data_IF_408565636869
#
_entry.id   IF_408565636869
#
_cell.length_a   1.000
_cell.length_b   1.000
_cell.length_c   1.000
_cell.angle_alpha   90.00
_cell.angle_beta   90.00
_cell.angle_gamma   90.00
#
_symmetry.space_group_name_H-M   'P 1'
#
loop_
_entity.id
_entity.type
_entity.pdbx_description
1 polymer ?
#
# COMPACT_ATOMS: atom_id res chain seq x y z
N UNK A 1 4.92 0.43 -17.21
CA UNK A 1 4.06 -0.67 -16.60
C UNK A 1 4.96 -0.68 -15.66
N UNK A 2 4.45 -0.94 -14.28
CA UNK A 2 5.31 -1.30 -12.58
C UNK A 2 5.08 -2.82 -12.58
N UNK A 3 6.15 -3.16 -11.82
CA UNK A 3 5.50 -4.75 -11.03
C UNK A 3 5.45 -4.23 -9.92
N UNK A 4 4.62 -4.58 -9.20
CA UNK A 4 3.97 -4.30 -7.53
C UNK A 4 4.08 -5.49 -6.40
N UNK A 5 4.86 -5.38 -5.46
CA UNK A 5 5.44 -6.08 -4.49
C UNK A 5 4.22 -5.87 -3.36
N UNK A 6 3.42 -6.25 -2.32
CA UNK A 6 2.89 -6.00 -1.27
C UNK A 6 3.46 -6.10 -0.35
N UNK A 7 4.08 -5.28 0.95
CA UNK A 7 4.04 -5.53 2.26
C UNK A 7 2.90 -5.86 2.74
N UNK A 8 3.01 -7.23 3.20
CA UNK A 8 1.65 -7.79 4.16
C UNK A 8 1.97 -6.98 5.44
N UNK A 9 2.91 -6.98 6.22
CA UNK A 9 3.12 -6.58 7.21
C UNK A 9 2.40 -5.37 7.83
N UNK A 10 2.97 -4.37 7.15
CA UNK A 10 2.43 -2.79 7.05
C UNK A 10 1.09 -2.15 6.11
N UNK A 11 0.99 -3.36 5.31
CA UNK A 11 -0.24 -2.79 4.10
C UNK A 11 0.55 -2.26 3.35
N UNK A 12 1.43 -2.10 2.89
CA UNK A 12 2.60 -1.15 1.63
C UNK A 12 2.86 -1.64 0.39
N UNK A 13 2.37 -1.06 -0.46
CA UNK A 13 2.32 -1.39 -1.77
C UNK A 13 3.61 -1.22 -1.97
N UNK A 14 4.80 -1.79 -2.50
CA UNK A 14 6.21 -1.51 -3.27
C UNK A 14 6.12 -1.18 -4.90
N UNK A 15 6.33 -0.34 -5.14
CA UNK A 15 6.83 -0.32 -7.04
C UNK A 15 8.28 -0.51 -7.31
N UNK A 16 8.55 -1.34 -8.14
CA UNK A 16 9.20 -1.57 -8.84
C UNK A 16 9.52 -1.52 -10.60
N UNK A 17 10.74 -1.34 -11.56
CA UNK A 17 10.38 -1.27 -12.66
C UNK A 17 9.95 -2.77 -13.34
N UNK A 18 9.46 -2.74 -14.66
CA UNK A 18 9.05 -4.38 -15.49
C UNK A 18 9.98 -4.93 -15.53
N UNK A 19 11.30 -4.46 -16.09
CA UNK A 19 12.25 -5.16 -16.11
C UNK A 19 12.59 -5.84 -15.20
N UNK A 20 12.42 -6.01 -13.77
CA UNK A 20 12.55 -6.77 -12.66
C UNK A 20 11.72 -7.97 -12.61
N UNK A 21 10.36 -8.64 -14.02
CA UNK A 21 10.13 -9.43 -13.92
C UNK A 21 10.22 -10.15 -14.66
N UNK A 22 11.32 -9.71 -15.97
CA UNK A 22 12.36 -10.87 -16.56
C UNK A 22 13.67 -11.21 -15.96
N UNK A 23 14.05 -11.01 -14.34
CA UNK A 23 15.02 -11.38 -13.49
C UNK A 23 14.77 -12.31 -12.99
N UNK A 24 15.71 -12.64 -11.69
CA UNK A 24 15.17 -14.04 -10.90
C UNK A 24 14.91 -13.57 -9.82
N UNK A 25 14.22 -13.97 -8.54
CA UNK A 25 13.72 -13.83 -7.52
C UNK A 25 14.55 -13.53 -6.75
N UNK A 26 15.94 -13.68 -6.76
CA UNK A 26 16.77 -13.30 -6.10
C UNK A 26 17.31 -11.80 -6.62
N UNK A 27 17.28 -11.32 -7.58
CA UNK A 27 17.41 -10.42 -8.37
C UNK A 27 16.51 -9.44 -7.57
N UNK A 28 15.07 -9.75 -7.64
CA UNK A 28 14.20 -8.79 -7.09
C UNK A 28 14.02 -8.74 -5.42
N UNK A 29 14.36 -9.89 -4.49
CA UNK A 29 15.09 -10.24 -3.51
C UNK A 29 16.35 -8.49 -3.40
N UNK A 30 17.51 -8.68 -3.62
CA UNK A 30 18.39 -8.31 -3.82
C UNK A 30 17.77 -6.14 -4.53
N UNK A 31 16.68 -6.04 -5.11
CA UNK A 31 15.97 -4.60 -5.42
C UNK A 31 15.43 -4.60 -4.10
N UNK A 32 14.82 -5.43 -3.48
CA UNK A 32 13.61 -5.17 -2.45
C UNK A 32 14.87 -4.62 -1.41
N UNK A 33 16.01 -5.16 -0.93
CA UNK A 33 16.85 -4.99 -0.19
C UNK A 33 17.66 -3.39 -0.27
N UNK A 34 18.11 -3.71 -1.14
CA UNK A 34 18.67 -2.12 -1.48
C UNK A 34 17.44 -1.37 -1.64
N UNK A 35 16.50 -0.67 -2.31
CA UNK A 35 15.45 0.18 -2.09
C UNK A 35 14.76 0.39 -0.59
N UNK A 36 14.50 -0.57 -0.10
CA UNK A 36 13.56 -0.63 0.83
C UNK A 36 14.04 -1.27 2.50
N UNK A 37 15.22 -1.70 2.48
CA UNK A 37 16.42 -2.02 3.40
C UNK A 37 16.08 -3.44 4.31
N UNK A 38 15.00 -4.44 3.71
CA UNK A 38 14.58 -5.45 4.30
C UNK A 38 15.58 -6.37 3.85
N UNK A 39 16.46 -6.76 4.49
CA UNK A 39 17.28 -7.50 4.57
C UNK A 39 17.14 -9.09 3.62
N UNK A 40 18.05 -10.07 3.08
CA UNK A 40 17.22 -10.78 1.92
C UNK A 40 16.63 -12.15 2.99
N UNK A 41 17.62 -12.27 4.39
CA UNK A 41 17.38 -13.44 5.01
C UNK A 41 15.74 -13.05 5.56
N UNK A 42 15.03 -12.14 5.66
CA UNK A 42 14.00 -11.65 6.48
C UNK A 42 13.23 -11.44 5.36
N UNK A 43 12.93 -11.41 3.94
CA UNK A 43 12.29 -11.30 2.79
C UNK A 43 11.73 -12.78 2.39
N UNK A 44 10.52 -13.52 2.91
CA UNK A 44 9.42 -14.09 2.24
C UNK A 44 8.83 -13.74 1.05
N UNK A 45 8.51 -14.36 -0.28
CA UNK A 45 8.17 -13.81 -0.98
C UNK A 45 7.01 -15.37 -1.73
N UNK A 46 5.64 -14.42 -1.85
CA UNK A 46 4.97 -15.21 -1.98
C UNK A 46 3.58 -15.03 -2.90
N UNK A 47 3.20 -15.95 -4.25
CA UNK A 47 2.05 -15.44 -4.69
C UNK A 47 0.76 -15.80 -4.16
N UNK A 48 0.16 -15.45 -4.94
CA UNK A 48 -1.57 -15.86 -4.13
C UNK A 48 -1.84 -16.95 -4.57
N UNK A 49 -2.44 -17.90 -3.61
CA UNK A 49 -2.67 -19.56 -3.38
C UNK A 49 -1.07 -19.48 -2.88
N UNK A 50 -0.59 -19.27 -2.72
CA UNK A 50 0.40 -19.28 -1.66
C UNK A 50 1.68 -20.42 -1.61
N UNK A 51 1.96 -20.36 -3.15
CA UNK A 51 3.14 -20.77 -3.42
C UNK A 51 4.42 -19.38 -3.41
N UNK A 52 5.41 -20.46 -2.49
CA UNK A 52 6.82 -19.93 -2.07
C UNK A 52 7.75 -19.19 -3.58
N UNK A 53 8.19 -18.27 -4.10
CA UNK A 53 8.67 -18.02 -5.31
C UNK A 53 10.22 -18.60 -4.65
N UNK A 54 10.91 -19.66 -5.72
CA UNK A 54 11.86 -20.18 -5.13
C UNK A 54 13.15 -18.79 -6.27
N UNK A 55 14.12 -18.72 -5.78
CA UNK A 55 14.79 -17.59 -5.86
C UNK A 55 15.70 -17.85 -7.25
N UNK A 56 15.82 -19.10 -7.63
CA UNK A 56 16.28 -19.24 -9.41
C UNK A 56 15.11 -19.07 -10.46
N UNK A 57 13.76 -19.30 -10.07
CA UNK A 57 13.01 -18.90 -11.27
C UNK A 57 12.89 -17.66 -11.42
N UNK A 58 12.43 -16.94 -12.95
CA UNK A 58 12.04 -15.72 -13.18
C UNK A 58 10.82 -15.26 -12.31
N UNK A 59 10.63 -13.59 -12.05
CA UNK A 59 9.37 -13.31 -11.33
C UNK A 59 8.41 -13.47 -12.54
N UNK A 60 8.76 -13.38 -13.84
CA UNK A 60 7.03 -13.31 -14.36
C UNK A 60 6.45 -14.90 -14.89
N UNK A 61 7.11 -15.98 -14.32
CA UNK A 61 6.83 -17.15 -14.12
C UNK A 61 5.53 -17.75 -13.30
N UNK A 62 5.30 -16.87 -12.53
CA UNK A 62 4.46 -16.94 -11.35
C UNK A 62 3.10 -16.15 -11.73
N UNK A 63 2.58 -15.66 -13.01
CA UNK A 63 1.44 -14.51 -13.11
C UNK A 63 0.92 -13.78 -11.73
N UNK A 64 2.11 -12.83 -11.28
CA UNK A 64 1.74 -12.21 -10.06
C UNK A 64 2.54 -10.62 -10.91
N UNK A 65 2.50 -10.02 -9.27
CA UNK A 65 3.29 -8.16 -9.51
C UNK A 65 2.09 -7.64 -10.20
N UNK A 66 1.01 -7.69 -10.25
CA UNK A 66 -0.02 -6.46 -10.99
C UNK A 66 -0.23 -5.32 -10.03
N UNK A 67 -1.40 -4.58 -10.24
CA UNK A 67 -1.88 -3.53 -8.90
C UNK A 67 -3.00 -4.34 -8.41
N UNK A 68 -3.41 -6.03 -9.15
CA UNK A 68 -4.81 -6.45 -8.44
C UNK A 68 -4.30 -7.81 -7.98
N UNK A 69 -3.33 -8.00 -8.76
CA UNK A 69 -2.56 -9.30 -8.04
C UNK A 69 -0.94 -9.48 -8.04
N UNK A 70 -0.65 -8.67 -6.37
CA UNK A 70 0.56 -7.77 -6.50
C UNK A 70 1.54 -9.47 -5.92
N UNK A 71 2.72 -9.27 -5.77
CA UNK A 71 3.75 -10.83 -5.16
C UNK A 71 3.54 -9.94 -3.41
N UNK A 72 3.20 -11.17 -2.67
CA UNK A 72 3.15 -10.30 -1.55
C UNK A 72 4.11 -10.88 -1.24
N UNK A 73 4.99 -9.99 0.38
CA UNK A 73 6.34 -9.83 0.94
C UNK A 73 5.91 -9.94 2.12
N UNK A 74 6.48 -10.88 3.01
CA UNK A 74 6.49 -10.59 4.07
C UNK A 74 8.11 -10.28 4.95
N UNK A 75 8.21 -9.70 6.04
CA UNK A 75 9.74 -9.23 6.73
C UNK A 75 9.24 -10.11 7.86
N UNK A 76 9.92 -11.22 8.36
CA UNK A 76 10.09 -11.92 8.77
C UNK A 76 10.98 -11.19 10.24
N UNK A 77 11.39 -9.94 10.71
CA UNK A 77 11.81 -9.11 11.57
C UNK A 77 10.97 -8.67 11.93
N UNK A 78 9.96 -8.12 11.18
CA UNK A 78 9.12 -7.55 11.63
C UNK A 78 7.73 -8.57 12.56
N UNK A 79 7.90 -9.73 11.58
CA UNK A 79 6.97 -10.20 12.76
C UNK A 79 6.99 -10.89 13.89
N UNK A 80 8.84 -11.25 14.21
CA UNK A 80 9.24 -11.65 15.40
C UNK A 80 9.52 -10.66 16.28
N UNK A 81 9.64 -8.99 15.82
CA UNK A 81 9.38 -7.96 16.71
C UNK A 81 8.30 -8.18 17.74
N UNK A 82 8.03 -8.07 19.14
CA UNK A 82 7.71 -7.78 19.82
C UNK A 82 6.78 -6.25 20.31
N UNK A 83 6.97 -5.69 18.77
CA UNK A 83 6.47 -4.47 18.52
C UNK A 83 5.53 -4.36 18.04
N UNK A 84 4.23 -3.90 18.80
CA UNK A 84 2.87 -3.71 18.22
C UNK A 84 2.94 -3.18 16.96
N UNK A 85 1.93 -3.73 15.93
CA UNK A 85 2.08 -3.27 14.57
C UNK A 85 1.68 -1.60 14.20
N UNK A 86 2.59 -0.79 13.82
CA UNK A 86 1.91 0.69 14.23
C UNK A 86 0.94 1.19 12.70
N UNK A 87 -0.16 1.76 13.32
CA UNK A 87 -1.03 2.35 12.41
C UNK A 87 -0.77 3.50 12.03
N UNK A 88 -0.28 3.83 10.79
CA UNK A 88 0.29 5.35 10.25
C UNK A 88 -1.06 6.30 10.63
N UNK A 89 -0.39 7.00 11.48
CA UNK A 89 -1.58 8.18 11.49
C UNK A 89 -1.57 8.96 10.27
N UNK A 90 -2.75 8.81 9.56
CA UNK A 90 -2.95 9.43 8.51
C UNK A 90 -3.44 10.83 8.74
N UNK A 91 -3.09 12.07 8.86
CA UNK A 91 -3.32 13.73 8.84
C UNK A 91 -3.46 14.24 7.57
N UNK A 92 -4.83 14.40 7.11
CA UNK A 92 -5.07 14.86 6.38
C UNK A 92 -5.18 16.33 7.19
N UNK A 93 -3.99 17.26 6.52
CA UNK A 93 -3.79 18.53 7.30
C UNK A 93 -4.44 19.62 6.88
N UNK A 94 -5.19 19.24 5.56
CA UNK A 94 -6.23 20.25 4.99
C UNK A 94 -7.76 20.25 5.59
N UNK A 95 -8.09 19.41 6.39
CA UNK A 95 -9.13 19.28 6.82
C UNK A 95 -9.52 20.39 7.90
N UNK A 96 -8.82 20.48 8.52
CA UNK A 96 -8.26 21.77 9.85
C UNK A 96 -8.48 22.72 9.04
N UNK A 97 -7.64 23.24 8.07
CA UNK A 97 -8.13 24.70 7.54
C UNK A 97 -9.41 24.73 6.85
N UNK A 98 -10.49 23.86 6.08
CA UNK A 98 -11.30 23.96 5.63
C UNK A 98 -12.21 24.46 7.32
N UNK A 99 -12.07 24.42 8.51
CA UNK A 99 -13.20 24.61 8.89
C UNK A 99 -13.51 25.78 9.75
N UNK A 100 -12.18 26.39 9.41
CA UNK A 100 -11.63 28.11 9.45
C UNK A 100 -12.34 28.61 8.44
N UNK A 101 -12.13 28.24 7.01
CA UNK A 101 -12.33 29.08 5.72
C UNK A 101 -14.45 28.88 5.83
N UNK A 102 -14.99 27.88 6.51
CA UNK A 102 -16.46 27.61 6.76
C UNK A 102 -16.66 28.92 7.57
N UNK A 103 -16.25 29.02 8.47
CA UNK A 103 -16.14 30.23 9.74
C UNK A 103 -16.20 31.34 9.40
N UNK A 104 -15.06 31.36 8.40
CA UNK A 104 -15.20 33.30 7.81
C UNK A 104 -15.93 32.90 6.45
N UNK A 105 -16.71 32.54 5.83
CA UNK A 105 -17.32 32.64 4.93
C UNK A 105 -18.85 33.05 5.65
N UNK A 106 -19.32 32.14 6.98
CA UNK A 106 -20.39 32.63 8.07
C UNK A 106 -20.52 34.29 8.07
N UNK A 107 -19.57 34.73 8.19
CA UNK A 107 -19.41 35.98 8.79
C UNK A 107 -19.10 37.25 7.35
N UNK A 108 -19.27 36.91 6.22
CA UNK A 108 -19.52 37.36 5.36
C UNK A 108 -20.60 38.19 4.92
N UNK A 109 -20.92 39.33 4.27
CA UNK A 109 -22.34 40.14 4.07
C UNK A 109 -22.83 39.16 2.84
N UNK A 110 -23.90 39.65 2.71
CA UNK A 110 -25.18 39.37 2.24
C UNK A 110 -24.59 40.04 0.68
N UNK A 111 -23.92 40.04 -0.24
CA UNK A 111 -23.48 40.80 -1.29
C UNK A 111 -23.32 39.93 -2.70
N UNK A 112 -22.91 39.87 -3.75
CA UNK A 112 -22.61 39.01 -4.72
C UNK A 112 -21.54 38.01 -4.65
N UNK A 113 -20.17 38.97 -3.82
CA UNK A 113 -19.25 38.70 -3.78
C UNK A 113 -18.74 37.30 -3.11
N UNK A 114 -20.12 36.99 -2.13
CA UNK A 114 -20.50 36.17 -0.85
C UNK A 114 -20.75 35.10 -1.59
N UNK A 115 -21.72 35.07 -2.63
CA UNK A 115 -21.95 34.07 -3.35
C UNK A 115 -20.71 33.39 -4.11
N UNK A 116 -20.12 34.01 -4.93
CA UNK A 116 -19.39 33.66 -5.60
C UNK A 116 -17.84 32.89 -4.70
N UNK A 117 -17.17 33.67 -3.64
CA UNK A 117 -16.89 33.16 -2.48
C UNK A 117 -17.57 31.34 -2.10
N UNK A 118 -18.61 31.42 -1.30
CA UNK A 118 -19.11 30.17 -1.31
C UNK A 118 -19.04 29.37 -2.25
N UNK A 119 -19.10 29.77 -3.39
CA UNK A 119 -18.77 28.89 -4.45
C UNK A 119 -17.87 27.96 -5.01
N UNK A 120 -16.83 29.21 -4.62
CA UNK A 120 -15.18 28.45 -4.76
C UNK A 120 -15.23 27.49 -3.82
N UNK A 121 -15.34 27.88 -2.04
CA UNK A 121 -14.98 27.38 -0.91
C UNK A 121 -15.99 25.94 -1.30
N UNK A 122 -17.51 25.68 -1.80
CA UNK A 122 -18.29 24.53 -1.99
C UNK A 122 -17.11 23.67 -2.87
N UNK A 123 -16.52 24.09 -3.74
CA UNK A 123 -15.88 23.71 -5.14
C UNK A 123 -14.79 22.86 -4.36
N UNK A 124 -13.97 23.68 -3.29
CA UNK A 124 -12.90 23.09 -2.82
C UNK A 124 -13.07 22.21 -1.60
N UNK A 125 -14.41 22.14 -0.87
CA UNK A 125 -14.84 20.97 -0.46
C UNK A 125 -14.70 19.49 -1.26
N UNK A 126 -15.81 19.78 -1.94
CA UNK A 126 -15.77 18.59 -3.29
C UNK A 126 -14.50 18.15 -3.27
N UNK A 127 -13.05 18.87 -3.23
CA UNK A 127 -12.47 18.46 -4.09
C UNK A 127 -11.38 17.13 -3.05
N UNK A 128 -11.85 18.38 -1.77
CA UNK A 128 -10.82 17.62 -0.53
C UNK A 128 -11.74 15.95 -0.65
N UNK A 129 -13.03 16.53 -0.15
CA UNK A 129 -14.16 14.60 -0.05
C UNK A 129 -13.65 13.98 -0.88
N UNK A 130 -13.35 14.27 -2.28
CA UNK A 130 -12.87 12.99 -3.03
C UNK A 130 -11.62 12.38 -2.93
N UNK A 131 -10.95 13.58 -2.72
CA UNK A 131 -9.24 12.50 -2.31
C UNK A 131 -9.24 11.62 -0.80
N UNK A 132 -10.21 12.13 -0.14
CA UNK A 132 -10.94 11.37 1.55
C UNK A 132 -11.08 10.35 0.60
N UNK A 133 -12.55 10.04 -0.30
CA UNK A 133 -13.14 8.91 -0.70
C UNK A 133 -12.06 8.17 -1.08
N UNK A 134 -11.51 8.51 -2.03
CA UNK A 134 -10.52 7.72 -2.75
C UNK A 134 -9.11 7.22 -1.52
N UNK A 135 -9.07 7.77 -0.40
CA UNK A 135 -8.23 6.97 -0.23
C UNK A 135 -8.31 6.19 1.49
N UNK A 136 -10.17 6.25 1.54
CA UNK A 136 -10.37 5.24 2.18
C UNK A 136 -10.81 4.25 1.05
N UNK A 137 -11.22 4.41 0.22
CA UNK A 137 -11.27 3.24 -0.58
C UNK A 137 -9.38 2.27 -0.93
N UNK A 138 -8.73 3.12 -1.60
CA UNK A 138 -7.17 2.56 -0.82
C UNK A 138 -6.81 2.13 0.56
N UNK A 139 -7.30 2.12 1.31
CA UNK A 139 -7.52 1.81 2.63
C UNK A 139 -8.30 0.04 2.56
N UNK A 140 -9.56 0.37 2.31
CA UNK A 140 -10.11 -0.88 2.37
C UNK A 140 -9.49 -1.67 1.14
N UNK A 141 -8.69 -1.69 0.24
CA UNK A 141 -7.92 -2.20 -0.78
C UNK A 141 -6.78 -3.24 -0.14
N UNK A 142 -5.87 -2.10 0.67
CA UNK A 142 -4.86 -2.53 1.23
C UNK A 142 -5.02 -3.78 2.45
N UNK A 143 -6.25 -3.41 3.19
CA UNK A 143 -6.90 -4.09 3.91
C UNK A 143 -7.26 -5.89 3.48
N UNK A 144 -7.98 -5.56 2.22
CA UNK A 144 -8.00 -6.48 1.73
C UNK A 144 -6.82 -7.64 1.16
N UNK A 145 -5.78 -7.04 0.23
CA UNK A 145 -4.60 -7.49 -0.07
C UNK A 145 -4.21 -8.10 1.14
N UNK A 146 -3.90 -7.31 2.61
CA UNK A 146 -3.14 -8.03 3.86
C UNK A 146 -3.89 -9.10 4.12
N UNK A 147 -5.16 -9.23 4.03
CA UNK A 147 -6.30 -10.76 4.48
C UNK A 147 -5.83 -11.38 3.10
N UNK A 148 -5.59 -11.18 2.29
CA UNK A 148 -5.39 -12.36 1.23
C UNK A 148 -3.71 -12.70 1.09
N UNK A 149 -2.94 -11.88 1.98
CA UNK A 149 -1.81 -11.97 1.98
C UNK A 149 -1.30 -13.67 2.77
N UNK A 150 -1.81 -12.70 4.15
CA UNK A 150 -2.24 -13.91 5.36
C UNK A 150 -3.23 -15.18 4.97
N UNK A 151 -3.70 -14.97 4.42
CA UNK A 151 -4.42 -16.26 4.00
C UNK A 151 -3.68 -17.45 3.41
N UNK A 152 -2.68 -16.93 2.04
CA UNK A 152 -1.64 -17.38 1.33
C UNK A 152 -0.96 -18.49 1.95
N UNK A 153 0.23 -17.21 3.03
CA UNK A 153 0.91 -18.48 3.77
C UNK A 153 0.18 -18.97 4.65
N UNK A 154 -0.90 -18.48 5.22
CA UNK A 154 -1.60 -19.74 6.11
C UNK A 154 -1.70 -21.22 4.93
N UNK A 155 -2.23 -21.32 4.22
CA UNK A 155 -2.77 -22.66 3.41
C UNK A 155 -1.64 -23.00 2.90
N UNK A 156 -0.54 -22.80 3.25
CA UNK A 156 0.96 -23.12 2.80
C UNK A 156 1.70 -23.20 4.02
N UNK A 157 1.56 -23.21 5.16
CA UNK A 157 2.50 -23.15 6.12
C UNK A 157 3.28 -24.46 6.57
N UNK A 158 2.97 -25.39 6.15
CA UNK A 158 3.82 -26.66 5.68
C UNK A 158 5.09 -26.27 4.74
N UNK A 159 4.17 -25.81 3.55
CA UNK A 159 5.87 -26.19 2.48
C UNK A 159 6.50 -24.50 2.69
N UNK A 160 5.76 -23.19 3.21
CA UNK A 160 6.79 -22.68 3.80
C UNK A 160 7.67 -23.04 4.84
N UNK A 161 7.26 -23.53 6.18
CA UNK A 161 8.16 -24.51 6.98
C UNK A 161 9.64 -24.81 6.36
N UNK A 162 9.26 -25.55 5.00
CA UNK A 162 9.80 -26.85 4.65
C UNK A 162 11.10 -25.96 3.53
N UNK A 163 10.54 -25.25 3.34
CA UNK A 163 11.26 -24.09 2.26
C UNK A 163 12.54 -23.09 2.73
N UNK A 164 12.52 -23.26 4.17
CA UNK A 164 13.73 -22.55 4.76
C UNK A 164 15.32 -23.75 5.21
#
# INVERSE_FOLDING_TARGET
MKLYVFLVNTGTTLTFDTELTVQTVADLKHAIQSKYKIAIQHQVLVVNGGECMAADRRVCTYSAGTDTNPIFLFNKEMILCDRAPAIPKTTFSTENDMEIKVEESLMMPAVFHTVASRTQLAVEMYEVAKKLCSFCEGLVHDEHLQHQGWAAIMANLEDCSNSY
#
